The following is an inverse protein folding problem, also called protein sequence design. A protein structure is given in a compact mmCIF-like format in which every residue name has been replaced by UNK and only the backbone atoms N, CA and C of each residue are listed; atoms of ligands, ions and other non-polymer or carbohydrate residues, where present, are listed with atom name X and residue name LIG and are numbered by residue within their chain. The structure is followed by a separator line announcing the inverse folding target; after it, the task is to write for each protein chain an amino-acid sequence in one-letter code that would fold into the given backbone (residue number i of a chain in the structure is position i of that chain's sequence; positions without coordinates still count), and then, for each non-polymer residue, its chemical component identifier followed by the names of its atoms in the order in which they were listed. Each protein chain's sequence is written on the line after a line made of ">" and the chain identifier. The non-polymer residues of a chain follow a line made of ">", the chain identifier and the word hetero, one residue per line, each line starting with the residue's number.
data_IF_181408796142
#
_entry.id   IF_181408796142
#
_cell.length_a   1.000
_cell.length_b   1.000
_cell.length_c   1.000
_cell.angle_alpha   90.00
_cell.angle_beta   90.00
_cell.angle_gamma   90.00
#
_symmetry.space_group_name_H-M   'P 1'
#
loop_
_entity.id
_entity.type
_entity.pdbx_description
1 polymer ?
#
# COMPACT_ATOMS: atom_id res chain seq x y z
N UNK A 1 2.31 6.54 9.56
CA UNK A 1 1.23 5.63 9.52
C UNK A 1 0.58 4.86 8.44
N UNK A 2 1.08 4.99 7.71
CA UNK A 2 0.29 4.45 6.44
C UNK A 2 0.04 2.86 6.56
N UNK A 3 1.02 2.01 7.58
CA UNK A 3 1.11 0.78 7.77
C UNK A 3 -0.28 0.45 8.86
N UNK A 4 -0.32 1.23 10.01
CA UNK A 4 -1.51 1.23 10.96
C UNK A 4 -2.88 1.23 9.82
N UNK A 5 -2.42 2.16 8.87
CA UNK A 5 -3.99 2.66 7.94
C UNK A 5 -4.73 1.50 7.69
N UNK A 6 -3.44 0.97 6.50
CA UNK A 6 -3.39 -0.58 6.03
C UNK A 6 -4.14 -1.64 7.03
N UNK A 7 -3.77 -1.93 7.73
CA UNK A 7 -4.20 -2.95 8.74
C UNK A 7 -5.18 -2.36 9.62
N UNK A 8 -5.30 -1.70 10.05
CA UNK A 8 -6.74 -1.30 10.39
C UNK A 8 -7.80 -1.49 9.70
N UNK A 9 -8.04 -0.84 8.34
CA UNK A 9 -8.78 -1.38 7.27
C UNK A 9 -8.82 -2.71 6.77
N UNK A 10 -7.95 -3.34 6.84
CA UNK A 10 -8.39 -4.72 6.70
C UNK A 10 -8.28 -5.76 7.70
N UNK A 11 -8.21 -5.32 9.13
CA UNK A 11 -9.08 -5.62 10.29
C UNK A 11 -10.50 -5.32 10.65
N UNK A 12 -10.84 -3.81 10.11
CA UNK A 12 -12.45 -3.72 10.49
C UNK A 12 -13.03 -2.81 9.15
N UNK A 13 -13.99 -3.73 9.25
CA UNK A 13 -15.13 -2.92 7.56
C UNK A 13 -15.57 -1.90 7.90
N UNK A 14 -15.73 -0.79 9.05
CA UNK A 14 -15.87 0.28 9.57
C UNK A 14 -15.24 1.22 8.82
N UNK A 15 -13.97 0.98 8.08
CA UNK A 15 -13.36 2.01 7.28
C UNK A 15 -13.82 1.89 6.47
N UNK A 16 -14.73 2.98 5.43
CA UNK A 16 -15.20 2.76 4.15
C UNK A 16 -14.59 3.14 3.40
N UNK A 17 -13.12 3.93 3.47
CA UNK A 17 -12.16 3.91 2.79
C UNK A 17 -10.67 4.01 3.44
N UNK A 18 -9.87 3.20 2.71
CA UNK A 18 -8.50 3.09 3.41
C UNK A 18 -7.20 3.66 2.57
N UNK A 19 -6.62 4.16 3.15
CA UNK A 19 -5.80 5.21 2.80
C UNK A 19 -4.27 5.20 3.23
N UNK A 20 -3.29 4.31 2.37
CA UNK A 20 -1.65 4.16 2.56
C UNK A 20 -1.06 4.74 2.54
N UNK A 21 -0.46 5.95 3.13
CA UNK A 21 0.28 7.00 2.35
C UNK A 21 1.94 7.05 3.09
N UNK A 22 2.80 6.45 2.34
CA UNK A 22 4.57 6.11 2.34
C UNK A 22 4.32 5.15 3.35
N UNK A 23 3.76 4.15 3.14
CA UNK A 23 3.51 2.72 4.42
C UNK A 23 5.18 1.62 4.09
N UNK A 24 5.62 1.59 2.72
CA UNK A 24 6.71 0.46 2.65
C UNK A 24 6.46 -0.62 3.57
N UNK A 25 7.75 -1.29 3.94
CA UNK A 25 7.46 -2.97 4.00
C UNK A 25 6.65 -3.11 4.91
N UNK A 26 6.20 -4.06 5.10
CA UNK A 26 4.68 -4.60 6.16
C UNK A 26 3.93 -3.61 6.33
N UNK A 27 3.85 -2.40 5.20
CA UNK A 27 2.37 -1.74 4.34
C UNK A 27 2.44 -2.42 3.15
N UNK A 28 2.40 -1.13 2.22
CA UNK A 28 2.03 -1.50 0.68
C UNK A 28 3.10 -2.24 -0.21
N UNK A 29 4.53 -2.11 0.56
CA UNK A 29 5.62 -2.22 -0.60
C UNK A 29 5.62 -4.08 -0.43
N UNK A 30 5.82 -4.61 -1.63
CA UNK A 30 5.88 -6.05 -1.61
C UNK A 30 7.60 -6.02 -1.26
N UNK A 31 7.81 -7.07 -0.37
CA UNK A 31 8.65 -7.26 0.51
C UNK A 31 9.55 -8.40 0.21
N UNK A 32 9.53 -9.18 -1.51
CA UNK A 32 10.15 -9.51 -2.22
C UNK A 32 10.91 -8.73 -3.21
N UNK A 33 10.57 -7.73 -3.14
CA UNK A 33 11.54 -6.63 -3.72
C UNK A 33 13.31 -6.43 -2.88
N UNK A 34 12.88 -6.74 -2.42
CA UNK A 34 14.44 -6.44 -1.34
C UNK A 34 14.72 -4.88 -1.60
N UNK A 35 14.04 -4.06 -1.61
CA UNK A 35 14.39 -2.78 -1.74
C UNK A 35 14.04 -1.92 -0.93
N UNK A 36 14.49 -0.51 -0.34
CA UNK A 36 14.41 0.14 0.44
C UNK A 36 14.15 -0.40 1.90
N UNK A 37 13.23 -0.20 2.81
CA UNK A 37 12.88 -1.26 4.10
C UNK A 37 12.19 -2.82 3.87
N UNK A 38 13.20 -3.33 4.27
CA UNK A 38 13.24 -4.77 4.31
C UNK A 38 12.31 -5.23 5.67
N UNK A 39 12.07 -6.39 5.91
CA UNK A 39 11.77 -7.53 7.29
C UNK A 39 13.05 -7.39 7.98
N UNK A 40 13.90 -7.97 7.50
CA UNK A 40 15.93 -7.64 8.03
C UNK A 40 15.35 -6.64 8.97
N UNK A 41 15.29 -5.24 7.98
CA UNK A 41 15.53 -4.13 9.23
C UNK A 41 14.22 -3.86 10.06
N UNK A 42 13.11 -3.96 9.92
CA UNK A 42 12.21 -3.64 10.57
C UNK A 42 11.61 -4.30 11.67
N UNK A 43 11.86 -5.63 11.34
CA UNK A 43 11.82 -6.83 12.57
C UNK A 43 12.99 -6.58 13.51
N UNK A 44 14.21 -6.31 13.21
CA UNK A 44 15.35 -5.69 13.96
C UNK A 44 14.83 -4.52 14.63
N UNK A 45 14.71 -3.48 14.53
CA UNK A 45 14.37 -2.49 14.51
C UNK A 45 12.99 -2.12 15.72
N UNK A 46 11.94 -2.79 15.30
CA UNK A 46 10.36 -2.99 15.99
C UNK A 46 9.99 -4.50 16.29
N UNK A 47 11.08 -5.04 17.10
CA UNK A 47 10.49 -6.68 17.20
C UNK A 47 9.30 -6.45 17.49
N UNK A 48 8.87 -5.72 18.56
CA UNK A 48 7.31 -5.82 18.96
C UNK A 48 6.27 -5.57 18.09
N UNK A 49 6.46 -5.47 16.92
CA UNK A 49 5.29 -5.16 15.87
C UNK A 49 5.41 -6.29 15.06
N UNK A 50 6.00 -7.31 15.25
CA UNK A 50 5.98 -8.63 14.72
C UNK A 50 5.86 -10.05 15.52
N UNK A 51 4.78 -10.87 15.51
CA UNK A 51 4.65 -12.36 16.05
C UNK A 51 5.90 -12.98 16.09
N UNK A 52 6.72 -13.77 16.65
CA UNK A 52 7.63 -14.29 16.68
C UNK A 52 8.07 -15.50 16.04
N UNK A 53 6.59 -15.85 15.41
CA UNK A 53 7.08 -16.82 13.98
C UNK A 53 7.12 -16.18 13.01
N UNK A 54 6.96 -15.11 12.75
CA UNK A 54 7.25 -14.58 11.42
C UNK A 54 8.55 -14.35 11.36
N UNK A 55 9.81 -14.51 12.23
CA UNK A 55 11.05 -14.42 11.96
C UNK A 55 11.94 -15.48 10.88
N UNK A 56 10.86 -16.52 10.93
CA UNK A 56 11.41 -17.29 10.01
C UNK A 56 11.51 -16.91 8.49
N UNK A 57 10.96 -15.67 7.97
CA UNK A 57 10.60 -14.78 6.91
C UNK A 57 11.64 -13.85 6.62
N UNK A 58 12.74 -13.58 8.16
CA UNK A 58 13.39 -12.61 7.70
C UNK A 58 14.45 -13.22 6.41
N UNK A 59 14.98 -12.44 5.85
CA UNK A 59 15.78 -12.70 4.74
C UNK A 59 15.36 -14.54 4.33
N UNK A 60 14.29 -14.53 4.19
CA UNK A 60 13.57 -15.54 3.22
C UNK A 60 12.10 -15.34 2.84
N UNK A 61 12.08 -14.40 2.25
CA UNK A 61 10.79 -13.89 2.10
C UNK A 61 9.84 -14.35 1.22
N UNK A 62 10.83 -14.99 0.22
CA UNK A 62 10.20 -16.02 -0.94
C UNK A 62 9.38 -17.27 -0.39
N UNK A 63 9.82 -17.72 1.01
CA UNK A 63 9.25 -18.61 1.66
C UNK A 63 7.73 -18.32 2.13
N UNK A 64 7.49 -16.51 2.12
CA UNK A 64 6.24 -16.49 2.78
C UNK A 64 5.30 -16.98 1.42
N UNK A 65 3.83 -17.53 2.24
CA UNK A 65 2.88 -17.76 1.25
C UNK A 65 2.03 -16.82 0.61
N UNK A 66 2.50 -15.51 1.09
CA UNK A 66 2.01 -14.40 0.85
C UNK A 66 2.48 -12.82 0.19
N UNK A 67 1.88 -12.04 0.04
CA UNK A 67 3.35 -10.69 -0.16
C UNK A 67 2.31 -9.55 0.26
N UNK A 68 2.89 -8.27 0.44
CA UNK A 68 2.15 -7.04 0.62
C UNK A 68 0.75 -6.57 -0.13
N UNK A 69 0.52 -6.88 -1.47
CA UNK A 69 -0.45 -7.17 -2.09
C UNK A 69 -1.86 -7.87 -1.11
N UNK A 70 -1.46 -8.71 -1.16
CA UNK A 70 -2.66 -9.02 -0.31
C UNK A 70 -3.22 -8.55 1.12
N UNK A 71 -2.47 -7.83 1.80
CA UNK A 71 -2.47 -6.74 2.66
C UNK A 71 -3.98 -5.74 2.19
N UNK A 72 -3.23 -4.91 1.22
CA UNK A 72 -4.69 -4.46 0.14
C UNK A 72 -5.43 -4.85 -0.57
N UNK A 73 -5.19 -6.02 -1.02
CA UNK A 73 -6.45 -7.02 -1.24
C UNK A 73 -7.20 -7.19 0.15
N UNK A 74 -7.26 -7.85 0.95
CA UNK A 74 -8.15 -7.75 2.33
C UNK A 74 -9.40 -6.53 2.62
N UNK A 75 -8.84 -5.72 1.98
CA UNK A 75 -9.82 -4.25 2.02
C UNK A 75 -11.00 -4.79 0.97
N UNK A 76 -10.81 -5.15 -0.28
CA UNK A 76 -11.88 -5.50 -1.00
C UNK A 76 -12.77 -5.59 -0.34
N UNK A 77 -13.99 -5.28 -1.06
CA UNK A 77 -14.34 -4.17 -2.52
C UNK A 77 -14.23 -3.13 -1.86
N UNK A 78 -13.54 -2.31 -0.97
CA UNK A 78 -13.44 -0.98 -0.04
C UNK A 78 -12.42 -0.49 -0.92
N UNK A 79 -13.01 0.58 -1.33
CA UNK A 79 -11.65 1.40 -1.86
C UNK A 79 -10.77 1.90 -1.00
N UNK A 80 -9.05 1.34 -1.83
CA UNK A 80 -7.96 1.77 -0.96
C UNK A 80 -7.44 2.35 -1.71
N UNK A 81 -7.10 3.71 -0.93
CA UNK A 81 -5.62 4.75 -1.51
C UNK A 81 -3.99 4.03 -1.52
N UNK A 82 -3.35 4.22 -2.69
CA UNK A 82 -1.71 3.58 -2.04
C UNK A 82 -0.78 4.86 -2.50
N UNK A 83 -0.30 5.66 -1.86
CA UNK A 83 0.37 7.09 -2.17
C UNK A 83 1.50 7.34 -1.90
N UNK A 84 2.59 6.87 -2.87
CA UNK A 84 4.04 7.36 -2.63
C UNK A 84 4.75 8.71 -2.87
N UNK A 85 5.76 8.79 -2.33
CA UNK A 85 6.51 10.25 -2.71
C UNK A 85 8.12 9.98 -3.55
N UNK A 86 8.35 10.42 -4.47
CA UNK A 86 8.99 9.73 -4.93
C UNK A 86 10.66 10.01 -5.02
N UNK A 87 10.88 10.75 -3.90
CA UNK A 87 12.31 10.77 -3.20
C UNK A 87 12.04 9.96 -1.93
N UNK A 88 11.13 9.05 -1.58
CA UNK A 88 11.04 8.30 -0.80
C UNK A 88 11.36 6.60 -1.03
N UNK A 89 12.76 6.49 -1.42
CA UNK A 89 13.25 5.29 -1.89
C UNK A 89 12.88 4.07 -0.91
N UNK A 90 13.24 4.48 0.42
CA UNK A 90 12.70 3.81 1.80
C UNK A 90 11.44 2.83 1.91
N UNK A 91 10.40 4.30 1.63
CA UNK A 91 8.85 3.15 1.54
C UNK A 91 9.21 2.46 -0.33
N UNK A 92 10.09 2.49 -1.26
CA UNK A 92 10.02 1.62 -2.25
C UNK A 92 8.38 2.09 -3.08
N UNK A 93 8.88 3.50 -3.57
CA UNK A 93 7.54 3.73 -4.16
C UNK A 93 6.83 2.71 -5.30
N UNK A 94 7.77 2.39 -6.05
CA UNK A 94 7.53 1.01 -6.96
C UNK A 94 6.97 -0.21 -6.90
N UNK A 95 7.29 -0.44 -5.47
CA UNK A 95 6.94 -1.80 -4.88
C UNK A 95 5.16 -1.49 -4.32
N UNK A 96 5.17 -0.47 -4.12
CA UNK A 96 4.14 0.18 -3.44
C UNK A 96 3.04 0.03 -4.46
N UNK A 97 3.48 0.93 -5.93
CA UNK A 97 2.53 0.49 -6.99
C UNK A 97 2.66 -0.97 -7.60
N UNK A 98 3.50 -1.71 -7.55
CA UNK A 98 2.91 -2.95 -7.96
C UNK A 98 1.98 -3.96 -6.92
N UNK A 99 2.31 -3.94 -5.89
CA UNK A 99 1.12 -3.94 -4.69
C UNK A 99 -0.06 -3.54 -5.44
N UNK A 100 -0.22 -2.67 -5.64
CA UNK A 100 -1.73 -1.96 -5.72
C UNK A 100 -2.15 -2.83 -6.61
N UNK A 101 -1.66 -2.92 -7.95
CA UNK A 101 -1.82 -3.48 -9.01
C UNK A 101 -2.13 -4.82 -9.11
N UNK A 102 -1.26 -6.05 -8.42
CA UNK A 102 -1.58 -6.93 -7.97
C UNK A 102 -2.77 -7.55 -7.14
N UNK A 103 -3.23 -6.52 -6.06
CA UNK A 103 -4.87 -6.44 -5.37
C UNK A 103 -5.59 -6.33 -6.34
N UNK A 104 -5.30 -5.85 -7.34
CA UNK A 104 -6.72 -5.69 -8.24
C UNK A 104 -7.26 -7.46 -8.92
N UNK A 105 -6.52 -8.53 -8.74
CA UNK A 105 -6.73 -9.86 -9.18
C UNK A 105 -8.07 -10.09 -8.44
N UNK A 106 -8.01 -9.41 -6.87
CA UNK A 106 -8.96 -10.10 -5.76
C UNK A 106 -10.02 -9.20 -6.15
N UNK A 107 -9.78 -7.76 -5.98
CA UNK A 107 -11.10 -7.11 -6.37
C UNK A 107 -11.93 -7.02 -7.56
N UNK A 108 -11.15 -8.10 -8.59
CA UNK A 108 -12.09 -8.17 -9.84
C UNK A 108 -13.02 -9.71 -9.45
N UNK A 109 -12.98 -10.26 -8.38
CA UNK A 109 -13.99 -10.67 -8.10
C UNK A 109 -15.16 -10.69 -7.38
N UNK A 110 -14.57 -9.30 -7.11
CA UNK A 110 -15.92 -8.28 -6.89
C UNK A 110 -16.51 -7.60 -7.83
N UNK A 111 -16.06 -7.65 -9.11
CA UNK A 111 -16.75 -7.21 -10.08
C UNK A 111 -16.07 -5.74 -10.28
N UNK A 112 -14.86 -5.33 -9.71
CA UNK A 112 -14.30 -4.28 -9.70
C UNK A 112 -12.71 -4.51 -10.81
N UNK A 113 -12.22 -3.53 -11.29
CA UNK A 113 -11.31 -3.19 -12.10
C UNK A 113 -9.77 -3.41 -11.30
N UNK A 114 -9.74 -3.03 -9.75
CA UNK A 114 -8.48 -2.63 -9.33
C UNK A 114 -8.11 -1.32 -9.41
N UNK A 115 -6.72 -1.32 -10.07
CA UNK A 115 -6.05 -0.12 -10.20
C UNK A 115 -6.22 -0.47 -11.90
N UNK A 116 -6.73 0.55 -12.28
CA UNK A 116 -6.79 0.45 -14.07
C UNK A 116 -5.46 1.27 -14.38
N UNK A 117 -4.19 0.63 -14.48
CA UNK A 117 -2.56 1.08 -14.84
C UNK A 117 -1.73 -0.22 -15.17
N UNK A 118 -1.51 -0.36 -16.24
CA UNK A 118 -0.22 -1.19 -16.59
C UNK A 118 1.27 -0.52 -15.94
N UNK A 119 1.39 1.03 -16.08
CA UNK A 119 2.25 1.42 -15.77
C UNK A 119 2.37 1.98 -14.29
N UNK A 120 3.46 2.53 -13.72
CA UNK A 120 3.38 3.73 -12.55
C UNK A 120 3.55 4.86 -13.59
N UNK A 121 2.36 5.45 -12.63
CA UNK A 121 2.10 6.90 -13.63
C UNK A 121 3.20 7.66 -13.30
N UNK A 122 3.66 8.90 -14.45
CA UNK A 122 4.42 9.90 -14.22
C UNK A 122 4.26 10.76 -12.85
N UNK A 123 5.53 11.63 -12.23
CA UNK A 123 5.30 12.03 -11.10
C UNK A 123 3.97 13.16 -10.90
N UNK A 124 3.12 13.25 -9.94
CA UNK A 124 1.93 13.83 -9.49
C UNK A 124 1.12 13.86 -10.39
N UNK A 125 1.19 12.76 -11.05
CA UNK A 125 -0.07 11.94 -11.97
C UNK A 125 -1.01 11.25 -10.99
N UNK A 126 -2.44 11.08 -11.01
CA UNK A 126 -3.15 10.13 -10.53
C UNK A 126 -3.96 9.05 -11.02
N UNK A 127 -3.88 8.03 -11.18
CA UNK A 127 -5.04 6.98 -11.31
C UNK A 127 -5.59 6.73 -10.00
N UNK A 128 -6.96 6.54 -10.72
CA UNK A 128 -8.47 6.64 -9.79
C UNK A 128 -9.37 5.26 -9.94
N UNK A 129 -9.32 4.95 -9.01
CA UNK A 129 -10.40 3.68 -9.17
C UNK A 129 -10.72 2.95 -7.68
N UNK A 130 -10.99 2.04 -7.54
CA UNK A 130 -11.59 0.95 -6.18
C UNK A 130 -9.93 0.98 -5.67
N UNK A 131 -8.94 0.73 -6.56
CA UNK A 131 -7.76 0.94 -6.14
C UNK A 131 -7.08 1.87 -6.83
N UNK A 132 -6.52 3.13 -5.63
CA UNK A 132 -5.95 4.23 -6.35
C UNK A 132 -4.47 4.74 -6.15
N UNK A 133 -3.78 4.58 -6.98
CA UNK A 133 -2.44 5.12 -6.59
C UNK A 133 -2.16 6.40 -7.29
N UNK A 134 -1.09 7.05 -6.14
CA UNK A 134 -0.32 8.38 -7.28
C UNK A 134 1.13 8.36 -6.82
N UNK A 135 1.85 8.67 -7.50
CA UNK A 135 3.01 9.19 -6.57
C UNK A 135 3.87 10.82 -7.02
N UNK A 136 3.28 11.38 -6.33
CA UNK A 136 3.91 12.65 -5.38
C UNK A 136 5.64 13.22 -5.74
N UNK A 137 6.13 14.22 -6.26
CA UNK A 137 7.20 14.55 -6.30
C UNK A 137 7.87 15.37 -4.61
N UNK A 138 8.51 14.73 -4.13
CA UNK A 138 9.58 14.72 -2.68
C UNK A 138 9.91 14.02 -1.81
N UNK A 139 9.58 14.21 -0.62
CA UNK A 139 10.44 13.26 0.58
C UNK A 139 9.06 12.67 1.50
N UNK A 140 9.05 11.67 2.30
CA UNK A 140 8.16 11.09 2.83
C UNK A 140 7.37 11.81 4.07
N UNK A 141 6.36 12.62 3.85
CA UNK A 141 5.38 13.52 4.34
C UNK A 141 4.36 12.87 3.58
N UNK A 142 2.97 13.58 4.74
CA UNK A 142 1.56 13.81 3.98
C UNK A 142 1.09 15.27 3.71
N UNK A 143 1.57 15.78 2.28
CA UNK A 143 0.98 16.91 2.08
C UNK A 143 -0.17 17.11 1.51
N UNK A 144 -0.42 18.99 1.32
CA UNK A 144 -1.39 19.01 0.92
C UNK A 144 -2.37 18.61 -0.26
N UNK A 145 -0.71 17.91 -1.14
CA UNK A 145 -1.36 17.75 -2.56
C UNK A 145 -1.77 16.22 -2.29
N UNK A 146 -1.59 15.31 -1.27
CA UNK A 146 -1.94 14.32 -0.74
C UNK A 146 -3.81 14.44 -0.04
N UNK A 147 -4.22 15.39 0.19
CA UNK A 147 -4.69 15.86 0.91
C UNK A 147 -5.93 15.79 -0.11
N UNK A 148 -5.66 16.54 -1.24
CA UNK A 148 -6.61 17.16 -2.64
C UNK A 148 -7.08 15.89 -3.04
N UNK A 149 -6.35 15.24 -3.51
CA UNK A 149 -6.27 13.67 -3.88
C UNK A 149 -7.13 12.34 -3.14
N UNK A 150 -6.81 12.80 -1.66
CA UNK A 150 -7.94 11.95 -0.81
C UNK A 150 -9.46 12.31 -0.68
N UNK A 151 -9.34 13.57 -0.39
CA UNK A 151 -10.59 14.53 -0.47
C UNK A 151 -11.74 13.80 -1.67
N UNK A 152 -11.04 14.23 -2.82
CA UNK A 152 -11.56 13.62 -4.30
C UNK A 152 -12.15 12.52 -4.48
N UNK A 153 -11.32 11.17 -3.56
CA UNK A 153 -11.62 10.02 -3.62
C UNK A 153 -12.65 9.89 -2.52
N UNK A 154 -12.90 10.37 -1.66
CA UNK A 154 -13.67 10.53 -0.03
C UNK A 154 -15.47 10.88 -0.59
N UNK A 155 -14.91 11.97 -2.06
CA UNK A 155 -16.24 12.62 -2.46
C UNK A 155 -16.92 11.89 -3.61
N UNK A 156 -16.13 10.84 -4.20
CA UNK A 156 -16.54 9.68 -4.94
C UNK A 156 -17.15 9.06 -4.07
N UNK A 157 -16.85 8.48 -2.95
CA UNK A 157 -17.35 7.20 -2.46
C UNK A 157 -18.23 7.36 -1.32
N UNK A 158 -18.09 8.28 -0.73
CA UNK A 158 -19.02 8.74 0.52
C UNK A 158 -20.35 9.54 0.39
N UNK A 159 -20.91 10.21 -0.40
CA UNK A 159 -21.93 11.29 -1.32
C UNK A 159 -22.98 10.11 -1.92
#
# INVERSE_FOLDING_TARGET
>A
LGKTSLWAGACDQRFRIVISNDSGCGGATLARRFFGETYLFIVNAMPHWFVKSFRQYIANEDAMPFDQHFLIALAAPRPVVVASAAEDLWADPKGEFLSAQNAGAVYALFGSKGLEADAMPALDEYVTGDVSYHVRTGKHDQTWVDWQHYLKIADHYLV
#
